data_IF_166690489213
#
_entry.id   IF_166690489213
#
_cell.length_a   1.000
_cell.length_b   1.000
_cell.length_c   1.000
_cell.angle_alpha   90.00
_cell.angle_beta   90.00
_cell.angle_gamma   90.00
#
_symmetry.space_group_name_H-M   'P 1'
#
loop_
_entity.id
_entity.type
_entity.pdbx_description
1 polymer ?
#
# COMPACT_ATOMS: atom_id res chain seq x y z
N UNK A 1 20.64 9.05 7.78
CA UNK A 1 20.19 8.88 5.54
C UNK A 1 19.13 9.16 6.08
N UNK A 2 19.29 10.53 5.01
CA UNK A 2 17.93 10.83 4.34
C UNK A 2 17.42 9.90 3.44
N UNK A 3 15.80 9.79 3.81
CA UNK A 3 15.27 9.40 3.17
C UNK A 3 14.73 9.69 1.77
N UNK A 4 15.30 9.35 0.61
CA UNK A 4 15.46 9.58 -0.70
C UNK A 4 14.51 10.06 -1.70
N UNK A 5 12.90 9.48 -1.39
CA UNK A 5 12.29 8.63 -1.85
C UNK A 5 10.99 10.55 -2.48
N UNK A 6 10.83 10.84 -1.50
CA UNK A 6 10.10 12.39 -1.90
C UNK A 6 10.54 13.32 -2.39
N UNK A 7 10.72 14.34 -3.21
CA UNK A 7 10.82 15.71 -3.85
C UNK A 7 9.63 16.51 -3.10
N UNK A 8 10.23 16.76 -1.72
CA UNK A 8 9.57 17.92 -0.90
C UNK A 8 9.60 19.29 -1.80
N UNK A 9 10.24 19.62 -2.47
CA UNK A 9 10.35 21.16 -3.20
C UNK A 9 9.09 20.81 -4.31
N UNK A 10 8.61 19.63 -4.94
CA UNK A 10 7.81 19.27 -6.05
C UNK A 10 6.28 19.77 -4.95
N UNK A 11 6.67 19.15 -4.00
CA UNK A 11 5.43 18.91 -3.26
C UNK A 11 4.86 20.72 -2.82
N UNK A 12 5.73 21.79 -2.05
CA UNK A 12 5.60 22.66 -1.60
C UNK A 12 5.15 23.84 -3.03
N UNK A 13 5.55 23.25 -4.01
CA UNK A 13 5.02 23.99 -5.12
C UNK A 13 3.67 23.88 -5.88
N UNK A 14 3.34 22.95 -5.45
CA UNK A 14 1.77 22.80 -5.54
C UNK A 14 0.71 24.06 -5.41
N UNK A 15 0.35 24.55 -6.30
CA UNK A 15 -0.33 25.25 -6.65
C UNK A 15 -2.16 24.77 -5.90
N UNK A 16 -2.33 25.54 -4.95
CA UNK A 16 -3.32 25.22 -4.14
C UNK A 16 -4.92 25.82 -5.05
N UNK A 17 -4.66 26.80 -5.40
CA UNK A 17 -5.80 27.69 -6.02
C UNK A 17 -5.87 27.01 -7.57
N UNK A 18 -5.02 27.10 -8.18
CA UNK A 18 -5.17 26.38 -9.28
C UNK A 18 -5.75 24.42 -9.58
N UNK A 19 -5.58 23.82 -8.10
CA UNK A 19 -6.39 22.80 -7.63
C UNK A 19 -7.54 22.60 -7.36
N UNK A 20 -8.23 23.79 -6.44
CA UNK A 20 -8.85 23.93 -6.06
C UNK A 20 -10.09 24.33 -6.98
N UNK A 21 -9.85 25.61 -7.59
CA UNK A 21 -10.32 26.18 -9.06
C UNK A 21 -10.59 25.14 -10.06
N UNK A 22 -10.08 24.08 -10.29
CA UNK A 22 -10.34 23.37 -11.27
C UNK A 22 -11.43 22.54 -11.14
N UNK A 23 -11.80 22.29 -12.65
CA UNK A 23 -13.00 21.64 -12.67
C UNK A 23 -12.99 20.27 -13.91
N UNK A 24 -14.09 19.16 -13.89
CA UNK A 24 -15.07 19.74 -13.12
C UNK A 24 -15.17 18.77 -12.11
N UNK A 25 -14.02 18.50 -11.45
CA UNK A 25 -13.52 18.60 -9.90
C UNK A 25 -12.23 18.71 -9.79
N UNK A 26 -11.67 19.33 -8.56
CA UNK A 26 -10.45 19.16 -8.34
C UNK A 26 -9.13 18.35 -8.60
N UNK A 27 -8.48 19.02 -9.41
CA UNK A 27 -7.07 17.65 -9.31
C UNK A 27 -5.93 19.00 -9.98
N UNK A 28 -4.99 18.22 -9.66
CA UNK A 28 -3.38 18.63 -10.36
C UNK A 28 -2.70 17.87 -10.52
N UNK A 29 -1.95 17.43 -11.74
CA UNK A 29 -0.56 16.78 -11.93
C UNK A 29 0.74 17.30 -11.66
N UNK A 30 0.91 16.55 -10.07
CA UNK A 30 2.36 16.61 -10.10
C UNK A 30 3.57 16.25 -10.40
N UNK A 31 4.28 16.11 -11.11
CA UNK A 31 5.38 15.94 -12.33
C UNK A 31 6.49 15.58 -10.97
N UNK A 32 7.59 14.60 -11.13
CA UNK A 32 8.69 14.84 -10.44
C UNK A 32 8.09 14.73 -9.13
N UNK A 33 7.65 14.18 -8.54
CA UNK A 33 6.67 13.87 -6.95
C UNK A 33 8.26 12.56 -6.61
N UNK A 34 8.23 12.02 -6.66
CA UNK A 34 9.29 10.96 -6.57
C UNK A 34 10.34 11.81 -7.59
N UNK A 35 11.88 11.78 -6.35
CA UNK A 35 13.32 11.60 -6.89
C UNK A 35 12.75 10.55 -7.86
N UNK A 36 14.11 10.56 -9.09
CA UNK A 36 14.58 9.77 -9.61
C UNK A 36 15.04 8.43 -9.22
N UNK A 37 15.86 8.95 -8.43
CA UNK A 37 16.82 7.77 -7.62
C UNK A 37 15.37 6.80 -6.64
N UNK A 38 14.45 7.91 -6.00
CA UNK A 38 13.87 7.15 -4.91
C UNK A 38 12.81 6.14 -5.71
N UNK A 39 12.47 6.90 -7.03
CA UNK A 39 10.90 5.98 -8.08
C UNK A 39 12.28 4.55 -8.15
N UNK A 40 13.55 4.17 -8.63
CA UNK A 40 14.41 3.44 -9.12
C UNK A 40 14.10 2.72 -7.98
N UNK A 41 14.60 3.18 -6.51
CA UNK A 41 14.71 2.24 -5.43
C UNK A 41 13.29 1.27 -5.51
N UNK A 42 11.90 2.30 -5.32
CA UNK A 42 10.76 1.83 -4.52
C UNK A 42 10.44 0.81 -6.17
N UNK A 43 10.67 0.91 -6.93
CA UNK A 43 10.42 -0.07 -8.55
C UNK A 43 11.14 -1.27 -8.44
N UNK A 44 12.56 -1.01 -7.80
CA UNK A 44 13.03 -2.63 -7.19
C UNK A 44 13.01 -3.15 -6.05
N UNK A 45 12.19 -2.47 -5.46
CA UNK A 45 11.54 -3.16 -4.14
C UNK A 45 9.99 -3.81 -3.89
N UNK A 46 9.15 -3.30 -5.07
CA UNK A 46 8.12 -3.61 -5.41
C UNK A 46 8.05 -5.31 -5.17
N UNK A 47 6.86 -6.34 -4.80
CA UNK A 47 7.07 -7.34 -4.56
C UNK A 47 6.69 -8.09 -6.29
N UNK A 48 6.87 -9.37 -6.16
CA UNK A 48 6.62 -9.45 -7.40
C UNK A 48 5.09 -9.52 -7.60
N UNK A 49 4.30 -9.50 -8.86
CA UNK A 49 2.98 -9.58 -8.71
C UNK A 49 2.44 -11.01 -8.54
N UNK A 50 3.52 -12.23 -8.67
CA UNK A 50 2.87 -13.45 -8.17
C UNK A 50 2.70 -13.50 -7.06
N UNK A 51 2.78 -12.61 -5.89
CA UNK A 51 2.82 -12.41 -4.48
C UNK A 51 0.82 -11.71 -4.47
N UNK A 52 0.46 -10.96 -5.51
CA UNK A 52 -0.89 -10.67 -5.25
C UNK A 52 -1.79 -11.54 -5.56
N UNK A 53 -2.84 -11.52 -4.37
CA UNK A 53 -4.15 -12.09 -5.07
C UNK A 53 -4.97 -11.57 -6.32
N UNK A 54 -5.23 -12.71 -7.13
CA UNK A 54 -6.25 -12.53 -7.75
C UNK A 54 -7.19 -12.40 -7.68
N UNK A 55 -8.16 -11.08 -7.96
CA UNK A 55 -9.43 -10.87 -7.78
C UNK A 55 -10.09 -10.40 -8.75
N UNK A 56 -10.35 -11.18 -9.56
CA UNK A 56 -11.51 -11.31 -11.09
C UNK A 56 -12.75 -11.84 -10.74
N UNK A 57 -13.54 -11.12 -11.40
CA UNK A 57 -15.14 -11.56 -11.69
C UNK A 57 -15.76 -12.12 -10.24
N UNK A 58 -15.25 -11.21 -9.09
CA UNK A 58 -15.83 -10.99 -7.91
C UNK A 58 -17.10 -10.76 -7.31
N UNK A 59 -18.35 -11.83 -7.28
CA UNK A 59 -19.46 -11.25 -7.35
C UNK A 59 -20.03 -10.42 -6.09
N UNK A 60 -19.94 -9.08 -6.25
CA UNK A 60 -20.11 -8.11 -5.17
C UNK A 60 -21.44 -7.89 -4.71
N UNK A 61 -21.65 -7.74 -3.41
CA UNK A 61 -23.28 -7.33 -3.66
C UNK A 61 -23.85 -5.94 -3.80
N UNK A 62 -24.96 -6.04 -3.84
CA UNK A 62 -25.95 -4.38 -4.25
C UNK A 62 -25.59 -3.97 -5.48
N UNK A 63 -25.28 -5.23 -6.80
CA UNK A 63 -24.83 -4.78 -8.13
C UNK A 63 -23.56 -3.94 -8.08
N UNK A 64 -22.53 -3.75 -7.76
CA UNK A 64 -21.55 -3.61 -7.46
C UNK A 64 -20.57 -4.59 -8.63
N UNK A 65 -20.03 -3.61 -9.62
CA UNK A 65 -19.00 -4.80 -10.37
C UNK A 65 -17.77 -4.64 -9.43
N UNK A 66 -17.60 -6.05 -10.00
CA UNK A 66 -15.51 -6.78 -9.53
C UNK A 66 -15.07 -6.09 -10.06
N UNK A 67 -13.76 -5.37 -8.88
CA UNK A 67 -12.41 -4.76 -9.13
C UNK A 67 -11.65 -5.31 -9.45
N UNK A 68 -11.98 -5.84 -11.03
CA UNK A 68 -10.64 -6.84 -11.23
C UNK A 68 -9.43 -6.11 -11.15
N UNK A 69 -8.55 -7.02 -10.67
CA UNK A 69 -6.96 -6.59 -10.19
C UNK A 69 -6.10 -7.59 -9.41
N UNK A 70 -4.91 -7.36 -8.92
CA UNK A 70 -4.04 -7.97 -8.86
C UNK A 70 -3.88 -6.96 -7.20
N UNK A 71 -4.71 -7.82 -5.74
CA UNK A 71 -4.76 -6.91 -4.56
C UNK A 71 -3.60 -7.49 -3.92
N UNK A 72 -3.17 -6.84 -3.27
CA UNK A 72 -1.88 -7.31 -2.41
C UNK A 72 -2.66 -7.17 -1.15
N UNK A 73 -3.28 -8.32 -0.57
CA UNK A 73 -4.07 -8.40 0.94
C UNK A 73 -2.65 -9.62 1.36
N UNK A 74 -2.96 -9.09 2.91
CA UNK A 74 -1.86 -10.30 3.49
C UNK A 74 -1.94 -11.46 3.49
N UNK A 75 -1.35 -12.16 3.55
CA UNK A 75 -1.48 -14.03 3.37
C UNK A 75 -0.61 -14.21 4.17
N UNK A 76 -0.64 -14.91 5.58
CA UNK A 76 0.26 -15.92 6.26
C UNK A 76 1.44 -16.72 4.99
N UNK A 77 3.00 -16.16 5.42
CA UNK A 77 3.59 -16.42 4.35
C UNK A 77 4.39 -15.32 3.85
N UNK A 78 3.57 -14.27 3.67
CA UNK A 78 4.59 -13.35 2.42
C UNK A 78 5.94 -13.00 3.27
N UNK A 79 6.68 -12.41 2.26
CA UNK A 79 8.19 -12.20 2.88
C UNK A 79 7.96 -10.75 3.37
N UNK A 80 6.99 -10.24 3.85
CA UNK A 80 6.70 -9.05 4.57
C UNK A 80 7.77 -8.66 5.75
N UNK A 81 8.25 -8.33 5.59
CA UNK A 81 9.28 -7.99 7.16
C UNK A 81 8.34 -6.61 7.86
N UNK A 82 7.31 -7.38 8.23
CA UNK A 82 6.68 -6.68 9.79
C UNK A 82 7.29 -6.55 10.71
N UNK A 83 7.82 -4.93 11.07
CA UNK A 83 8.49 -5.11 12.45
C UNK A 83 7.35 -4.97 13.83
N UNK A 84 7.12 -5.88 14.02
CA UNK A 84 6.32 -6.12 15.05
C UNK A 84 6.61 -6.48 16.49
N UNK A 85 6.35 -4.92 17.16
CA UNK A 85 6.95 -4.84 18.71
C UNK A 85 6.39 -5.36 18.95
N UNK A 86 7.35 -5.91 19.90
CA UNK A 86 6.62 -7.26 21.26
C UNK A 86 6.12 -6.49 22.04
N UNK A 87 4.66 -6.46 21.56
CA UNK A 87 3.66 -5.78 22.96
C UNK A 87 2.28 -7.17 23.38
N UNK A 88 1.75 -6.67 24.57
CA UNK A 88 1.04 -7.79 25.08
C UNK A 88 -0.11 -8.38 24.28
N UNK A 89 -0.27 -7.44 23.29
CA UNK A 89 -1.59 -8.19 21.60
C UNK A 89 -0.90 -8.76 21.35
N UNK A 90 0.17 -8.68 20.73
CA UNK A 90 1.27 -9.84 19.64
C UNK A 90 1.88 -11.13 21.04
N UNK A 91 2.07 -10.88 21.75
CA UNK A 91 1.72 -12.30 23.10
C UNK A 91 0.33 -12.73 23.20
N UNK A 92 -0.59 -12.14 23.18
CA UNK A 92 -1.71 -12.92 23.56
C UNK A 92 -2.33 -13.89 22.35
N UNK A 93 -1.95 -12.76 20.88
CA UNK A 93 -2.37 -13.65 20.01
C UNK A 93 -1.71 -15.07 19.47
N UNK A 94 -0.16 -14.90 19.97
CA UNK A 94 1.03 -16.13 19.76
C UNK A 94 0.26 -17.22 20.66
N UNK A 95 -0.01 -17.11 21.86
CA UNK A 95 -0.83 -17.67 23.12
C UNK A 95 -2.19 -18.47 22.45
N UNK A 96 -2.76 -18.03 21.28
CA UNK A 96 -3.88 -18.28 20.48
C UNK A 96 -3.84 -18.93 19.57
N UNK A 97 -2.58 -19.56 18.87
CA UNK A 97 -2.04 -19.70 18.18
C UNK A 97 -2.22 -18.95 16.94
N UNK A 98 -2.00 -17.79 16.93
CA UNK A 98 -2.30 -16.68 16.24
C UNK A 98 -0.54 -15.98 15.70
N UNK A 99 -0.57 -15.39 14.81
CA UNK A 99 0.32 -14.51 14.26
C UNK A 99 0.36 -13.28 15.07
N UNK A 100 1.37 -12.39 14.54
CA UNK A 100 1.09 -11.19 15.16
C UNK A 100 0.33 -10.29 14.58
N UNK A 101 -0.04 -10.48 13.20
CA UNK A 101 -1.26 -9.92 12.85
C UNK A 101 -2.32 -11.02 12.68
N UNK A 102 -2.69 -11.71 13.47
CA UNK A 102 -3.69 -12.39 14.04
C UNK A 102 -4.30 -13.67 13.18
N UNK A 103 -3.45 -14.01 12.14
CA UNK A 103 -3.51 -14.75 11.23
C UNK A 103 -3.33 -16.52 12.41
N UNK A 104 -4.01 -17.61 11.87
CA UNK A 104 -3.60 -18.55 12.59
C UNK A 104 -2.38 -19.28 12.21
N UNK A 105 -2.14 -19.87 12.78
CA UNK A 105 -0.52 -20.45 13.04
C UNK A 105 -0.84 -21.43 12.04
N UNK A 106 -1.85 -22.33 11.64
CA UNK A 106 -2.49 -23.56 11.48
C UNK A 106 -3.68 -23.09 10.25
N UNK A 107 -3.23 -23.07 9.17
CA UNK A 107 -4.01 -23.39 8.27
C UNK A 107 -4.54 -24.96 8.00
#
# INVERSE_FOLDING_TARGET
MAMPYIDFAQSEAIDAELFQNRRPFPWISVEHFLTGGGYGLLRRSLPEVALCAQEFDRKRGHHQASHDGYAWQYRPGLPIVVINRMNWQVRWRRLRGKDADGYPLTG
#
